data_IF_445360949561
#
_entry.id   IF_445360949561
#
_cell.length_a   1.000
_cell.length_b   1.000
_cell.length_c   1.000
_cell.angle_alpha   90.00
_cell.angle_beta   90.00
_cell.angle_gamma   90.00
#
_symmetry.space_group_name_H-M   'P 1'
#
loop_
_entity.id
_entity.type
_entity.pdbx_description
1 polymer ?
#
# COMPACT_ATOMS: atom_id res chain seq x y z
N UNK A 1 26.42 29.51 -0.81
CA UNK A 1 25.52 30.37 -0.35
C UNK A 1 23.43 30.47 -0.52
N UNK A 2 23.08 29.05 -1.32
CA UNK A 2 22.07 29.32 -1.44
C UNK A 2 21.10 28.62 -0.61
N UNK A 3 21.86 27.35 0.46
CA UNK A 3 21.41 26.13 1.12
C UNK A 3 20.18 27.19 2.48
N UNK A 4 20.75 28.66 2.55
CA UNK A 4 19.61 28.87 3.93
C UNK A 4 18.06 29.50 2.93
N UNK A 5 17.92 29.74 1.72
CA UNK A 5 16.94 29.97 1.35
C UNK A 5 15.48 28.71 1.35
N UNK A 6 15.83 28.05 1.36
CA UNK A 6 14.75 26.68 1.47
C UNK A 6 13.82 26.63 2.51
N UNK A 7 14.29 25.95 3.25
CA UNK A 7 13.65 25.37 4.54
C UNK A 7 13.63 26.95 5.62
N UNK A 8 14.55 27.41 5.54
CA UNK A 8 14.46 28.68 6.36
C UNK A 8 13.05 29.89 6.17
N UNK A 9 13.41 29.82 4.17
CA UNK A 9 12.76 31.12 3.98
C UNK A 9 11.19 30.74 4.27
N UNK A 10 10.96 29.37 3.94
CA UNK A 10 9.54 28.82 4.70
C UNK A 10 9.04 28.95 5.66
N UNK A 11 9.87 28.71 6.69
CA UNK A 11 9.71 28.67 8.15
C UNK A 11 9.58 30.24 8.53
N UNK A 12 10.28 31.52 7.65
CA UNK A 12 9.73 33.29 7.88
C UNK A 12 8.33 33.03 7.11
N UNK A 13 8.09 32.51 6.07
CA UNK A 13 6.76 32.59 5.72
C UNK A 13 5.25 32.00 6.51
N UNK A 14 5.89 31.19 7.14
CA UNK A 14 5.13 30.01 8.09
C UNK A 14 4.44 30.87 9.34
N UNK A 15 5.60 31.98 9.65
CA UNK A 15 5.45 32.61 11.23
C UNK A 15 4.60 33.71 11.08
N UNK A 16 5.15 34.63 9.38
CA UNK A 16 4.05 35.37 9.20
C UNK A 16 2.86 35.18 8.70
N UNK A 17 2.85 34.32 8.32
CA UNK A 17 1.01 33.25 8.47
C UNK A 17 0.29 33.53 9.18
N UNK A 18 0.77 33.09 10.44
CA UNK A 18 0.75 32.27 11.71
C UNK A 18 0.33 33.94 12.56
N UNK A 19 1.20 34.83 12.99
CA UNK A 19 0.97 36.20 13.01
C UNK A 19 -0.40 36.96 12.45
N UNK A 20 -0.65 36.84 10.98
CA UNK A 20 -1.59 37.68 10.87
C UNK A 20 -3.02 36.47 10.91
N UNK A 21 -2.91 35.45 11.01
CA UNK A 21 -4.28 34.79 11.08
C UNK A 21 -4.36 33.85 12.75
N UNK A 22 -3.08 34.08 13.35
CA UNK A 22 -3.12 34.09 14.76
C UNK A 22 -3.41 32.35 14.56
N UNK A 23 -2.67 31.72 16.24
CA UNK A 23 -2.87 30.35 16.16
C UNK A 23 -4.17 29.41 16.30
N UNK A 24 -4.69 30.07 17.15
CA UNK A 24 -6.09 29.83 17.16
C UNK A 24 -6.60 29.39 15.90
N UNK A 25 -7.23 30.33 14.72
CA UNK A 25 -7.46 30.51 13.48
C UNK A 25 -6.93 29.20 12.49
N UNK A 26 -5.51 28.89 12.79
CA UNK A 26 -4.88 28.22 11.60
C UNK A 26 -4.71 26.46 12.45
N UNK A 27 -5.38 26.25 13.61
CA UNK A 27 -5.51 24.77 14.57
C UNK A 27 -6.25 24.34 14.05
N UNK A 28 -7.47 25.30 14.03
CA UNK A 28 -9.49 25.18 13.98
C UNK A 28 -10.04 24.30 12.55
N UNK A 29 -8.75 25.14 11.48
CA UNK A 29 -8.79 25.06 10.61
C UNK A 29 -8.19 23.76 9.88
N UNK A 30 -6.77 23.70 10.23
CA UNK A 30 -6.40 22.39 10.34
C UNK A 30 -6.89 21.04 10.89
N UNK A 31 -7.36 21.11 12.05
CA UNK A 31 -8.19 20.58 12.90
C UNK A 31 -9.19 19.51 11.44
N UNK A 32 -9.96 20.86 11.13
CA UNK A 32 -11.30 20.13 9.81
C UNK A 32 -10.70 19.30 8.73
N UNK A 33 -9.74 20.54 7.51
CA UNK A 33 -9.11 19.72 6.57
C UNK A 33 -8.41 18.67 6.91
N UNK A 34 -7.78 17.96 8.20
CA UNK A 34 -7.42 16.79 8.46
C UNK A 34 -8.10 15.71 9.09
N UNK A 35 -9.30 16.22 8.88
CA UNK A 35 -10.09 15.05 9.20
C UNK A 35 -10.73 14.98 7.87
N UNK A 36 -10.63 15.68 7.06
CA UNK A 36 -11.22 15.51 5.41
C UNK A 36 -10.20 14.62 4.72
N UNK A 37 -9.06 14.92 5.12
CA UNK A 37 -7.61 14.64 4.01
C UNK A 37 -7.78 12.89 4.85
N UNK A 38 -7.90 12.71 5.88
CA UNK A 38 -7.68 11.66 6.54
C UNK A 38 -8.74 10.63 6.22
N UNK A 39 -10.28 10.94 5.95
CA UNK A 39 -11.19 10.43 5.45
C UNK A 39 -11.26 10.41 4.20
N UNK A 40 -10.63 10.76 3.03
CA UNK A 40 -10.16 11.22 2.26
C UNK A 40 -9.21 9.95 1.82
N UNK A 41 -8.22 9.87 2.72
CA UNK A 41 -7.14 8.96 2.58
C UNK A 41 -7.25 7.51 2.41
N UNK A 42 -8.26 7.16 3.81
CA UNK A 42 -8.87 6.13 3.83
C UNK A 42 -10.07 5.90 2.83
N UNK A 43 -10.89 6.30 2.43
CA UNK A 43 -12.00 6.25 1.40
C UNK A 43 -10.98 5.48 -0.06
N UNK A 44 -10.21 6.22 -0.10
CA UNK A 44 -9.38 5.70 -1.38
C UNK A 44 -8.53 4.14 -0.52
N UNK A 45 -7.58 4.28 0.25
CA UNK A 45 -7.70 2.88 0.07
C UNK A 45 -8.37 1.61 0.82
N UNK A 46 -9.64 2.04 1.61
CA UNK A 46 -10.76 1.12 1.05
C UNK A 46 -11.27 0.60 0.12
N UNK A 47 -11.05 1.31 -0.54
CA UNK A 47 -11.36 1.32 -2.22
C UNK A 47 -10.67 0.61 -2.94
N UNK A 48 -8.88 0.73 -3.00
CA UNK A 48 -8.36 -0.14 -3.52
C UNK A 48 -8.53 -1.42 -2.83
N UNK A 49 -8.38 -1.75 -1.74
CA UNK A 49 -8.48 -2.86 -0.79
C UNK A 49 -10.01 -3.42 -1.45
N UNK A 50 -11.01 -3.16 -1.56
CA UNK A 50 -12.09 -3.60 -1.98
C UNK A 50 -12.44 -4.58 -3.17
N UNK A 51 -11.82 -3.49 -4.19
CA UNK A 51 -11.34 -3.85 -5.96
C UNK A 51 -10.17 -4.75 -5.09
N UNK A 52 -9.40 -4.96 -4.91
CA UNK A 52 -8.27 -6.10 -4.56
C UNK A 52 -9.22 -7.26 -3.87
N UNK A 53 -9.78 -7.33 -2.96
CA UNK A 53 -11.04 -8.39 -2.36
C UNK A 53 -12.06 -8.86 -3.26
N UNK A 54 -12.24 -7.96 -4.55
CA UNK A 54 -13.40 -8.32 -5.10
C UNK A 54 -12.51 -9.45 -6.18
N UNK A 55 -11.55 -8.91 -6.53
CA UNK A 55 -10.44 -9.47 -7.81
C UNK A 55 -10.27 -11.31 -7.06
N UNK A 56 -9.79 -11.13 -5.90
CA UNK A 56 -9.80 -12.49 -5.22
C UNK A 56 -10.29 -13.25 -4.88
N UNK A 57 -11.73 -12.68 -4.25
CA UNK A 57 -12.64 -13.67 -5.02
C UNK A 57 -13.17 -13.88 -5.73
N UNK A 58 -13.60 -13.38 -6.80
CA UNK A 58 -13.24 -13.97 -8.19
C UNK A 58 -13.07 -14.86 -8.26
N UNK A 59 -11.54 -14.90 -8.44
CA UNK A 59 -10.09 -16.03 -8.41
C UNK A 59 -10.59 -17.36 -7.83
N UNK A 60 -10.78 -17.01 -6.63
CA UNK A 60 -11.36 -18.30 -5.50
C UNK A 60 -12.49 -19.53 -6.10
N UNK A 61 -13.78 -18.44 -7.25
CA UNK A 61 -14.45 -18.82 -7.37
C UNK A 61 -14.53 -19.81 -8.73
N UNK A 62 -12.99 -19.79 -9.26
CA UNK A 62 -12.48 -20.56 -10.74
C UNK A 62 -12.14 -21.67 -9.76
N UNK A 63 -11.41 -22.01 -9.11
CA UNK A 63 -10.66 -22.74 -8.65
C UNK A 63 -11.51 -24.57 -8.22
N UNK A 64 -12.62 -24.32 -8.07
CA UNK A 64 -13.02 -25.66 -7.87
C UNK A 64 -13.60 -26.56 -8.91
N UNK A 65 -13.82 -26.15 -10.17
CA UNK A 65 -13.86 -26.79 -11.20
C UNK A 65 -13.19 -27.94 -11.68
N UNK A 66 -11.79 -28.08 -11.01
CA UNK A 66 -11.03 -29.02 -11.96
C UNK A 66 -10.26 -29.52 -10.97
N UNK A 67 -10.07 -30.58 -10.30
CA UNK A 67 -10.25 -31.99 -10.98
C UNK A 67 -10.78 -33.30 -9.90
N UNK A 68 -11.87 -33.68 -10.28
CA UNK A 68 -11.88 -35.42 -9.56
C UNK A 68 -12.30 -35.99 -10.47
N UNK A 69 -11.41 -36.44 -10.87
CA UNK A 69 -11.15 -37.19 -12.41
C UNK A 69 -10.12 -38.18 -12.79
N UNK A 70 -10.06 -39.26 -11.86
CA UNK A 70 -9.11 -40.54 -12.18
C UNK A 70 -8.29 -40.40 -13.03
N UNK A 71 -6.78 -40.69 -12.26
CA UNK A 71 -6.39 -41.97 -12.52
C UNK A 71 -5.61 -42.68 -11.52
N UNK A 72 -5.93 -43.63 -11.50
CA UNK A 72 -5.55 -44.72 -10.07
C UNK A 72 -4.04 -44.91 -11.05
N UNK A 73 -2.62 -44.99 -10.05
CA UNK A 73 -2.04 -45.80 -9.70
C UNK A 73 -1.12 -46.66 -10.81
N UNK A 74 0.35 -47.51 -10.33
CA UNK A 74 1.52 -47.22 -9.56
C UNK A 74 2.92 -46.98 -10.21
N UNK A 75 3.85 -47.04 -9.58
CA UNK A 75 4.95 -47.46 -9.40
C UNK A 75 6.40 -46.78 -10.32
N UNK A 76 7.70 -45.73 -9.88
CA UNK A 76 8.75 -46.31 -9.05
C UNK A 76 9.23 -45.72 -8.72
N UNK A 77 9.98 -45.47 -7.03
CA UNK A 77 11.19 -44.86 -6.92
C UNK A 77 11.88 -46.45 -6.58
N UNK A 78 13.37 -46.29 -6.28
CA UNK A 78 14.21 -45.49 -6.86
C UNK A 78 15.62 -45.67 -7.52
N UNK A 79 16.32 -44.61 -8.33
CA UNK A 79 18.32 -44.94 -8.43
C UNK A 79 18.24 -43.58 -8.78
N UNK A 80 19.41 -42.59 -8.35
CA UNK A 80 20.66 -42.71 -8.52
C UNK A 80 21.36 -42.20 -9.49
N UNK A 81 22.06 -41.56 -9.57
CA UNK A 81 23.81 -41.20 -10.39
C UNK A 81 23.35 -39.90 -11.15
N UNK A 82 24.34 -39.43 -10.34
CA UNK A 82 25.38 -38.50 -11.69
C UNK A 82 24.90 -37.05 -12.19
N UNK A 83 24.94 -35.56 -11.62
CA UNK A 83 25.70 -34.81 -12.38
C UNK A 83 26.97 -34.51 -11.40
N UNK A 84 28.02 -33.69 -11.72
CA UNK A 84 29.19 -33.41 -11.41
C UNK A 84 29.94 -32.08 -11.60
N UNK A 85 29.59 -31.27 -11.03
CA UNK A 85 30.44 -29.83 -10.92
C UNK A 85 29.98 -28.98 -9.65
N UNK A 86 30.44 -28.41 -8.83
CA UNK A 86 31.79 -27.52 -9.54
C UNK A 86 32.36 -27.36 -8.24
N UNK A 87 33.75 -26.94 -7.70
CA UNK A 87 34.52 -25.91 -6.64
C UNK A 87 34.45 -26.78 -5.19
#
# INVERSE_FOLDING_TARGET
>A
MLNNIGIPGLLLIAVVVLVLFGRGKVSSLMGEVGKGITAFKKGVNDGDSEIEAEKQAAQAAADTKIVHGTETAPLVTPAASEEKKEV
#
